data_IF_933682562104
#
_entry.id   IF_933682562104
#
_cell.length_a   1.000
_cell.length_b   1.000
_cell.length_c   1.000
_cell.angle_alpha   90.00
_cell.angle_beta   90.00
_cell.angle_gamma   90.00
#
_symmetry.space_group_name_H-M   'P 1'
#
loop_
_entity.id
_entity.type
_entity.pdbx_description
1 polymer ?
#
# COMPACT_ATOMS: atom_id res chain seq x y z
N UNK A 1 5.58 22.74 0.46
CA UNK A 1 6.47 21.50 0.51
C UNK A 1 6.81 21.31 1.42
N UNK A 2 6.68 19.99 1.72
CA UNK A 2 6.72 19.15 2.77
C UNK A 2 8.67 19.61 3.15
N UNK A 3 8.81 19.95 4.29
CA UNK A 3 10.13 20.09 5.23
C UNK A 3 10.74 18.80 6.51
N UNK A 4 12.13 18.65 6.04
CA UNK A 4 12.10 17.23 7.08
C UNK A 4 12.29 18.53 8.32
N UNK A 5 11.07 17.97 9.38
CA UNK A 5 11.34 18.44 10.93
C UNK A 5 10.99 17.52 12.02
N UNK A 6 11.88 16.55 11.86
CA UNK A 6 12.32 15.27 13.40
C UNK A 6 13.31 16.00 14.09
N UNK A 7 12.96 15.74 15.69
CA UNK A 7 13.76 16.46 16.48
C UNK A 7 15.17 15.65 16.16
N UNK A 8 16.11 16.05 16.23
CA UNK A 8 17.63 15.29 16.58
C UNK A 8 17.74 14.71 17.81
N UNK A 9 17.07 15.40 18.77
CA UNK A 9 17.18 14.21 20.23
C UNK A 9 15.49 14.16 20.61
N UNK A 10 15.34 13.24 21.05
CA UNK A 10 14.08 12.75 21.71
C UNK A 10 13.91 13.51 23.28
N UNK A 11 12.72 13.55 23.56
CA UNK A 11 12.48 14.41 24.83
C UNK A 11 13.63 13.33 26.27
N UNK A 12 13.80 12.28 25.80
CA UNK A 12 14.27 11.24 26.67
C UNK A 12 15.99 11.02 26.38
N UNK A 13 16.36 11.87 25.48
CA UNK A 13 17.64 12.14 25.24
C UNK A 13 18.33 11.59 24.43
N UNK A 14 17.60 10.64 23.44
CA UNK A 14 18.22 9.66 22.37
C UNK A 14 17.93 10.80 21.28
N UNK A 15 19.72 10.41 20.52
CA UNK A 15 19.53 10.76 19.43
C UNK A 15 19.07 10.26 18.22
N UNK A 16 18.15 10.76 16.98
CA UNK A 16 17.16 10.08 16.32
C UNK A 16 18.71 9.99 15.02
N UNK A 17 19.43 10.49 15.08
CA UNK A 17 21.12 9.57 14.54
C UNK A 17 21.47 8.22 14.15
N UNK A 18 21.23 7.81 15.70
CA UNK A 18 21.72 6.52 16.68
C UNK A 18 20.84 5.67 17.04
N UNK A 19 19.46 6.10 17.07
CA UNK A 19 17.93 5.57 17.16
C UNK A 19 17.49 4.95 15.80
N UNK A 20 17.21 3.84 15.50
CA UNK A 20 16.29 3.39 14.02
C UNK A 20 14.96 3.72 14.89
N UNK A 21 14.04 4.09 14.29
CA UNK A 21 12.95 3.85 14.27
C UNK A 21 12.25 2.81 13.39
N UNK A 22 10.79 2.42 14.44
CA UNK A 22 10.81 0.80 13.46
C UNK A 22 9.95 0.46 12.27
N UNK A 23 9.88 1.87 11.26
CA UNK A 23 9.76 1.97 9.78
C UNK A 23 11.36 1.47 9.60
N UNK A 24 12.22 1.32 10.05
CA UNK A 24 13.68 1.53 9.24
C UNK A 24 14.51 -0.17 9.24
N UNK A 25 13.32 -1.10 10.40
CA UNK A 25 13.86 -1.84 10.06
C UNK A 25 14.22 -3.06 8.78
N UNK A 26 13.29 -2.52 7.81
CA UNK A 26 13.42 -3.28 6.72
C UNK A 26 14.71 -2.44 5.22
N UNK A 27 15.30 -3.16 4.52
CA UNK A 27 16.49 -3.08 4.08
C UNK A 27 16.14 -1.72 2.48
N UNK A 28 14.23 -1.77 2.29
CA UNK A 28 13.84 -0.77 1.81
C UNK A 28 13.67 0.48 2.03
N UNK A 29 13.74 1.15 3.65
CA UNK A 29 13.79 2.26 3.74
C UNK A 29 15.60 2.86 4.52
N UNK A 30 15.93 3.51 3.70
CA UNK A 30 17.38 4.37 3.75
C UNK A 30 17.22 5.28 4.00
N UNK A 31 18.07 5.98 4.80
CA UNK A 31 18.47 7.86 5.29
C UNK A 31 18.09 8.08 6.50
N UNK A 32 17.62 9.09 7.02
CA UNK A 32 17.30 9.69 8.16
C UNK A 32 15.69 9.76 8.44
N UNK A 33 15.48 9.35 9.96
CA UNK A 33 14.46 9.63 10.40
C UNK A 33 13.24 10.79 9.51
N UNK A 34 12.33 10.62 8.98
CA UNK A 34 11.42 11.51 8.60
C UNK A 34 9.81 11.67 9.27
N UNK A 35 9.07 12.64 8.72
CA UNK A 35 7.94 12.97 9.25
C UNK A 35 7.09 12.02 8.32
N UNK A 36 5.98 12.12 8.97
CA UNK A 36 5.37 11.09 8.10
C UNK A 36 4.84 11.24 6.90
N UNK A 37 4.56 12.20 6.47
CA UNK A 37 3.73 12.65 4.93
C UNK A 37 5.64 12.57 3.71
N UNK A 38 6.49 13.17 4.60
CA UNK A 38 7.86 13.24 3.62
C UNK A 38 8.02 11.79 3.50
N UNK A 39 7.94 10.21 4.55
CA UNK A 39 8.24 8.84 3.93
C UNK A 39 7.15 8.49 3.20
N UNK A 40 5.88 9.03 2.86
CA UNK A 40 5.15 8.40 1.75
C UNK A 40 5.23 9.37 0.23
N UNK A 41 5.58 10.39 0.30
CA UNK A 41 5.64 11.46 -1.06
C UNK A 41 7.30 11.63 -1.29
N UNK A 42 8.15 11.89 -0.53
CA UNK A 42 9.49 12.69 -0.46
C UNK A 42 10.97 11.86 -0.44
N UNK A 43 10.87 10.45 -0.29
CA UNK A 43 12.23 9.57 0.50
C UNK A 43 12.35 9.17 -1.18
N UNK A 44 13.44 8.79 -1.35
CA UNK A 44 13.55 8.19 -2.31
C UNK A 44 12.87 6.99 -3.23
N UNK A 45 12.52 6.26 -2.58
CA UNK A 45 12.15 4.93 -2.38
C UNK A 45 10.22 5.48 -3.07
N UNK A 46 9.90 6.11 -1.93
CA UNK A 46 8.58 6.40 -2.04
C UNK A 46 8.31 7.18 -3.92
N UNK A 47 9.28 7.83 -4.33
CA UNK A 47 9.20 8.86 -5.73
C UNK A 47 9.26 7.69 -6.67
N UNK A 48 10.23 6.55 -6.44
CA UNK A 48 10.75 5.57 -7.24
C UNK A 48 9.01 4.56 -7.47
N UNK A 49 8.52 4.46 -6.20
CA UNK A 49 7.62 2.74 -6.76
C UNK A 49 6.03 3.53 -6.31
N UNK A 50 6.01 5.00 -5.62
CA UNK A 50 4.69 5.71 -5.47
C UNK A 50 4.44 6.93 -6.12
N UNK A 51 2.81 7.11 -6.61
CA UNK A 51 2.74 8.14 -7.11
C UNK A 51 1.65 8.78 -6.69
N UNK A 52 1.64 8.68 -4.89
CA UNK A 52 -0.12 8.66 -4.53
C UNK A 52 0.51 10.81 -4.27
N UNK A 53 -0.97 10.98 -4.10
CA UNK A 53 -1.38 12.20 -4.28
C UNK A 53 -2.40 12.59 -2.39
N UNK A 54 -2.61 14.20 -2.66
CA UNK A 54 -3.02 14.29 -0.96
C UNK A 54 -4.33 13.37 -1.08
N UNK A 55 -5.06 13.88 -2.41
CA UNK A 55 -6.16 12.93 -2.51
C UNK A 55 -6.14 11.42 -2.25
N UNK A 56 -4.97 10.53 -2.25
CA UNK A 56 -5.01 9.43 -2.08
C UNK A 56 -5.47 8.81 -0.76
N UNK A 57 -5.12 9.79 0.11
CA UNK A 57 -5.43 9.41 1.53
C UNK A 57 -6.44 10.35 2.31
N UNK A 58 -6.36 11.34 1.59
CA UNK A 58 -7.69 12.42 2.27
C UNK A 58 -8.72 12.34 1.13
N UNK A 59 -9.80 12.18 1.57
CA UNK A 59 -11.16 12.11 0.78
C UNK A 59 -11.60 13.16 1.02
N UNK A 60 -12.38 14.03 -0.22
CA UNK A 60 -12.77 15.48 -0.09
C UNK A 60 -13.97 15.21 0.09
N UNK A 61 -14.90 15.79 0.76
CA UNK A 61 -16.24 16.19 0.81
C UNK A 61 -16.75 17.02 0.01
N UNK A 62 -18.20 17.23 -0.26
CA UNK A 62 -18.57 18.96 -0.92
C UNK A 62 -18.44 19.68 0.59
N UNK A 63 -18.13 21.25 0.00
CA UNK A 63 -17.42 22.13 1.55
C UNK A 63 -18.86 22.15 1.99
N UNK A 64 -19.93 22.21 1.15
CA UNK A 64 -21.26 22.18 1.97
C UNK A 64 -21.58 21.01 3.20
N UNK A 65 -20.79 20.25 3.30
CA UNK A 65 -21.46 18.77 3.96
C UNK A 65 -19.85 18.85 4.89
N UNK A 66 -20.64 19.23 6.19
CA UNK A 66 -19.72 19.55 7.02
C UNK A 66 -19.68 18.26 8.04
N UNK A 67 -20.78 17.24 7.86
CA UNK A 67 -21.08 15.66 8.31
C UNK A 67 -21.37 15.04 7.34
N UNK A 68 -20.93 13.64 7.90
CA UNK A 68 -20.97 12.35 6.97
C UNK A 68 -22.99 12.03 7.61
N UNK A 69 -23.79 11.88 6.24
CA UNK A 69 -24.79 11.74 6.49
C UNK A 69 -25.78 12.89 6.64
N UNK A 70 -25.28 14.44 5.88
CA UNK A 70 -25.97 15.42 6.52
C UNK A 70 -27.52 15.82 5.38
N UNK A 71 -26.84 15.13 4.23
CA UNK A 71 -27.97 15.36 3.26
C UNK A 71 -28.56 14.41 2.78
N UNK A 72 -29.96 13.98 2.50
CA UNK A 72 -30.82 13.36 1.88
C UNK A 72 -30.16 12.21 0.73
N UNK A 73 -28.91 12.76 0.07
CA UNK A 73 -28.33 12.43 -0.78
C UNK A 73 -27.50 11.71 -0.42
N UNK A 74 -26.87 12.07 0.61
CA UNK A 74 -25.64 11.50 0.97
C UNK A 74 -25.68 9.85 1.19
N UNK A 75 -24.54 9.25 0.79
CA UNK A 75 -24.79 7.42 1.03
C UNK A 75 -24.00 7.41 2.00
N UNK A 76 -23.52 7.83 3.20
CA UNK A 76 -23.10 7.77 4.05
C UNK A 76 -21.64 7.24 4.65
N UNK A 77 -21.01 7.27 3.61
CA UNK A 77 -19.72 6.63 3.70
C UNK A 77 -18.91 7.45 3.41
N UNK A 78 -18.86 8.66 3.53
CA UNK A 78 -17.72 9.54 3.26
C UNK A 78 -17.22 10.16 4.64
N UNK A 79 -15.54 10.19 4.42
CA UNK A 79 -14.77 10.86 5.26
C UNK A 79 -14.76 12.54 5.76
N UNK A 80 -15.35 12.77 6.51
CA UNK A 80 -15.29 14.38 7.14
C UNK A 80 -13.66 15.14 6.43
N UNK A 81 -14.14 16.13 5.48
CA UNK A 81 -12.79 16.59 5.15
C UNK A 81 -11.53 16.93 5.65
N UNK A 82 -10.18 15.93 5.26
CA UNK A 82 -9.48 15.97 5.66
C UNK A 82 -8.85 14.91 6.76
N UNK A 83 -9.51 14.28 7.09
CA UNK A 83 -9.60 13.19 8.07
C UNK A 83 -9.06 11.70 6.56
N UNK A 84 -8.69 10.80 7.18
CA UNK A 84 -8.54 9.67 6.73
C UNK A 84 -8.57 8.44 7.32
N UNK A 85 -9.48 7.43 6.56
CA UNK A 85 -9.95 6.46 7.11
C UNK A 85 -8.53 5.23 6.86
N UNK A 86 -7.99 4.82 7.78
CA UNK A 86 -7.03 4.41 7.19
C UNK A 86 -7.24 2.85 7.41
N UNK A 87 -8.76 2.10 7.27
CA UNK A 87 -8.86 0.75 6.74
C UNK A 87 -8.72 1.06 5.25
N UNK A 88 -9.24 1.84 4.63
CA UNK A 88 -9.22 2.16 2.99
C UNK A 88 -8.22 2.44 2.46
N UNK A 89 -7.22 3.00 3.48
CA UNK A 89 -5.98 3.92 2.71
C UNK A 89 -4.28 3.30 3.12
N UNK A 90 -4.61 3.15 4.82
CA UNK A 90 -3.69 2.74 5.19
C UNK A 90 -3.40 1.41 5.44
N UNK A 91 -4.04 0.36 5.47
CA UNK A 91 -4.69 -1.04 5.74
C UNK A 91 -4.42 -1.23 4.20
N UNK A 92 -4.01 -1.06 3.08
CA UNK A 92 -3.61 -1.64 1.79
C UNK A 92 -1.57 -1.71 1.93
N UNK A 93 -0.97 -0.70 2.37
CA UNK A 93 0.41 -1.07 2.54
C UNK A 93 0.81 -1.68 3.85
N UNK A 94 -0.27 -1.42 4.94
CA UNK A 94 0.27 -1.65 6.22
C UNK A 94 -0.17 -3.47 6.74
N UNK A 95 -1.43 -3.96 6.17
CA UNK A 95 -1.73 -4.86 6.35
C UNK A 95 -0.81 -5.92 6.82
N UNK A 96 -1.08 -7.11 7.54
CA UNK A 96 -0.43 -8.04 7.88
C UNK A 96 -0.07 -9.02 5.89
N UNK A 97 0.98 -9.90 5.89
CA UNK A 97 0.89 -10.70 4.83
C UNK A 97 0.04 -11.59 5.16
N UNK A 98 -0.81 -12.16 4.81
CA UNK A 98 -1.39 -13.69 4.48
C UNK A 98 -0.65 -14.49 3.57
N UNK A 99 0.30 -15.01 4.70
CA UNK A 99 1.14 -16.40 4.07
C UNK A 99 -0.24 -17.57 3.81
N UNK A 100 -0.90 -17.84 4.60
CA UNK A 100 -1.71 -18.76 4.50
C UNK A 100 -2.64 -18.77 3.24
N UNK A 101 -3.20 -17.70 3.05
CA UNK A 101 -4.10 -17.49 1.29
C UNK A 101 -2.89 -18.11 0.82
N UNK A 102 -1.61 -17.30 0.59
CA UNK A 102 -1.01 -17.92 -0.22
C UNK A 102 -0.21 -18.88 -0.44
N UNK A 103 -0.86 -20.30 0.69
CA UNK A 103 -0.16 -21.38 0.76
C UNK A 103 1.71 -21.56 1.09
N UNK A 104 1.88 -20.53 1.66
CA UNK A 104 3.24 -20.67 2.11
C UNK A 104 3.39 -21.17 3.52
N UNK A 105 4.67 -22.56 3.66
CA UNK A 105 4.51 -23.00 5.07
C UNK A 105 4.62 -22.07 6.50
N UNK A 106 5.19 -20.85 6.48
CA UNK A 106 5.03 -19.95 7.26
C UNK A 106 5.28 -18.19 7.57
N UNK A 107 5.59 -17.75 8.17
CA UNK A 107 5.34 -16.01 7.43
C UNK A 107 6.94 -15.91 6.41
N UNK A 108 6.77 -15.02 5.56
CA UNK A 108 7.76 -14.55 4.76
C UNK A 108 9.22 -14.67 5.13
N UNK A 109 9.43 -14.42 5.94
CA UNK A 109 10.91 -13.80 7.36
C UNK A 109 11.27 -15.04 7.30
N UNK A 110 10.42 -16.56 7.17
CA UNK A 110 11.14 -17.85 7.82
C UNK A 110 11.29 -18.65 6.47
N UNK A 111 10.12 -17.91 5.55
CA UNK A 111 10.11 -18.84 4.33
C UNK A 111 10.80 -18.88 2.88
N UNK A 112 11.20 -17.13 2.80
CA UNK A 112 11.81 -16.49 1.85
C UNK A 112 13.21 -17.18 1.06
N UNK A 113 13.96 -17.90 1.93
CA UNK A 113 15.07 -18.42 1.68
C UNK A 113 14.92 -19.88 0.13
N UNK A 114 13.74 -20.39 1.27
CA UNK A 114 12.91 -21.42 0.40
C UNK A 114 12.35 -21.36 -1.35
N UNK A 115 12.31 -20.13 -1.33
CA UNK A 115 11.65 -19.46 -2.52
C UNK A 115 12.62 -18.45 -2.80
N UNK A 116 14.07 -18.48 -2.63
CA UNK A 116 15.11 -17.94 -3.74
C UNK A 116 14.59 -16.06 -2.85
N UNK A 117 14.16 -16.03 -2.56
CA UNK A 117 13.30 -14.53 -1.97
C UNK A 117 12.29 -13.86 -3.31
N UNK A 118 11.77 -14.43 -4.32
CA UNK A 118 11.46 -14.37 -5.47
C UNK A 118 9.99 -14.57 -5.32
N UNK A 119 8.85 -13.22 -5.24
CA UNK A 119 7.52 -13.57 -5.03
C UNK A 119 7.56 -13.93 -6.30
N UNK A 120 7.56 -13.60 -7.52
CA UNK A 120 7.60 -13.61 -9.17
C UNK A 120 7.65 -15.35 -9.64
N UNK A 121 8.26 -16.31 -8.60
CA UNK A 121 8.23 -17.52 -8.75
C UNK A 121 6.48 -18.57 -8.48
N UNK A 122 5.62 -17.56 -7.97
CA UNK A 122 4.29 -17.68 -8.25
C UNK A 122 3.08 -16.53 -8.99
N UNK A 123 4.21 -15.21 -8.57
CA UNK A 123 3.30 -14.28 -9.17
C UNK A 123 2.98 -13.97 -10.75
N UNK A 124 4.14 -14.23 -11.41
CA UNK A 124 4.31 -14.54 -12.67
C UNK A 124 2.89 -14.59 -13.56
N UNK A 125 2.47 -15.44 -13.45
CA UNK A 125 1.49 -16.48 -13.91
C UNK A 125 0.27 -16.12 -13.85
N UNK A 126 -0.03 -15.79 -12.32
CA UNK A 126 -1.07 -15.92 -11.57
C UNK A 126 -1.76 -14.11 -11.50
N UNK A 127 -0.65 -13.23 -11.71
CA UNK A 127 -1.37 -11.38 -11.50
C UNK A 127 -0.17 -11.05 -12.78
N UNK A 128 -0.53 -11.02 -13.88
CA UNK A 128 -0.12 -10.63 -15.11
C UNK A 128 -0.10 -9.00 -15.17
N UNK A 129 -1.15 -8.54 -14.32
CA UNK A 129 -1.96 -6.54 -14.62
C UNK A 129 -1.47 -6.51 -12.88
N UNK A 130 -0.12 -6.32 -12.30
CA UNK A 130 -0.57 -5.84 -11.16
C UNK A 130 -0.20 -4.12 -10.84
N UNK A 131 -0.81 -3.51 -9.94
CA UNK A 131 -0.53 -2.43 -9.18
C UNK A 131 -1.04 -1.29 -9.99
N UNK A 132 -1.75 -2.28 -11.15
CA UNK A 132 -2.76 -1.13 -12.21
C UNK A 132 -3.47 0.56 -11.51
N UNK A 133 -2.81 0.74 -10.78
CA UNK A 133 -3.54 2.00 -9.94
C UNK A 133 -2.83 3.51 -9.38
N UNK A 134 -3.62 4.44 -10.00
CA UNK A 134 -3.05 5.50 -9.97
C UNK A 134 -1.92 6.40 -8.76
N UNK A 135 -2.07 5.52 -7.93
CA UNK A 135 -1.05 6.26 -6.54
C UNK A 135 0.19 5.29 -6.53
N UNK A 136 0.43 4.01 -7.18
CA UNK A 136 1.67 3.15 -7.79
C UNK A 136 2.35 3.43 -9.16
N UNK A 137 3.65 3.62 -9.00
CA UNK A 137 4.26 3.19 -10.63
C UNK A 137 4.68 1.80 -10.64
N UNK A 138 3.44 1.21 -11.18
CA UNK A 138 3.55 -0.30 -11.80
C UNK A 138 5.11 -0.75 -12.42
N UNK A 139 5.54 0.13 -13.22
CA UNK A 139 6.25 -0.29 -13.90
C UNK A 139 7.43 -0.45 -13.27
N UNK A 140 8.00 0.84 -12.15
CA UNK A 140 8.88 0.71 -11.75
C UNK A 140 9.50 -0.72 -10.60
N UNK A 141 7.77 -0.84 -9.79
CA UNK A 141 7.92 -2.10 -8.63
C UNK A 141 8.33 -3.55 -9.58
N UNK A 142 7.19 -3.16 -10.98
CA UNK A 142 8.03 -4.50 -11.38
C UNK A 142 9.56 -4.93 -11.77
N UNK A 143 9.89 -3.73 -12.32
CA UNK A 143 11.18 -3.73 -12.76
C UNK A 143 12.39 -3.91 -11.10
N UNK A 144 12.12 -3.57 -10.27
CA UNK A 144 12.64 -3.67 -8.84
C UNK A 144 12.45 -4.98 -8.38
N UNK A 145 10.72 -5.52 -8.63
CA UNK A 145 10.79 -6.80 -8.25
C UNK A 145 11.47 -8.19 -9.47
N UNK A 146 11.74 -7.69 -10.65
CA UNK A 146 12.71 -8.37 -10.89
C UNK A 146 13.97 -8.52 -11.29
N UNK A 147 14.59 -7.85 -10.11
CA UNK A 147 16.05 -7.76 -9.89
C UNK A 147 16.71 -9.22 -8.99
N UNK A 148 18.03 -9.53 -8.24
CA UNK A 148 17.96 -10.49 -7.48
C UNK A 148 17.71 -10.22 -6.29
N UNK A 149 16.77 -10.89 -5.64
CA UNK A 149 16.57 -10.73 -3.98
C UNK A 149 14.88 -9.88 -4.59
N UNK A 150 14.58 -9.82 -4.84
CA UNK A 150 13.38 -8.72 -5.72
C UNK A 150 11.99 -8.57 -4.68
N UNK A 151 11.95 -10.28 -3.88
CA UNK A 151 10.90 -10.42 -2.75
C UNK A 151 10.66 -9.43 -1.67
N UNK A 152 12.02 -8.77 -1.58
CA UNK A 152 11.99 -8.07 -0.18
C UNK A 152 11.29 -6.47 -0.97
N UNK A 153 11.31 -6.01 -1.85
CA UNK A 153 10.52 -5.30 -3.02
C UNK A 153 8.98 -5.10 -2.39
N UNK A 154 8.77 -6.72 -2.60
CA UNK A 154 7.18 -6.98 -2.56
C UNK A 154 6.63 -7.11 -0.78
N UNK A 155 7.96 -7.81 -0.22
CA UNK A 155 7.20 -8.02 1.22
C UNK A 155 7.21 -6.29 1.65
N UNK A 156 8.10 -5.44 1.45
CA UNK A 156 8.41 -4.36 2.23
C UNK A 156 7.02 -3.62 2.25
N UNK A 157 5.77 -3.97 1.07
CA UNK A 157 4.52 -3.30 1.03
C UNK A 157 3.58 -4.70 1.22
N UNK A 158 3.76 -5.60 1.16
CA UNK A 158 2.70 -6.58 1.43
C UNK A 158 2.80 -7.53 2.64
N UNK A 159 3.58 -6.37 3.99
CA UNK A 159 3.70 -7.18 4.93
C UNK A 159 5.28 -6.79 6.02
N UNK A 160 6.15 -6.54 5.39
CA UNK A 160 7.21 -5.66 5.80
C UNK A 160 7.47 -4.95 6.83
N UNK A 161 6.06 -4.24 6.77
CA UNK A 161 5.74 -3.01 7.32
C UNK A 161 4.37 -3.02 7.91
N UNK A 162 3.93 -3.78 8.49
CA UNK A 162 2.63 -4.44 9.15
C UNK A 162 2.38 -3.44 10.12
N UNK A 163 1.51 -2.27 10.60
CA UNK A 163 1.09 -1.97 11.32
C UNK A 163 -0.48 -2.44 12.24
N UNK A 164 -1.36 -3.18 10.87
CA UNK A 164 -2.32 -3.81 11.40
C UNK A 164 -2.08 -5.20 11.92
N UNK A 165 -2.77 -5.78 12.19
CA UNK A 165 -2.79 -7.71 12.59
C UNK A 165 -3.47 -7.94 11.68
N UNK A 166 -4.39 -6.69 10.60
CA UNK A 166 -5.01 -7.78 9.90
C UNK A 166 -4.16 -7.70 8.72
N UNK A 167 -5.37 -8.68 7.80
CA UNK A 167 -5.33 -8.69 6.11
C UNK A 167 -5.59 -7.79 5.47
N UNK A 168 -4.72 -6.61 4.27
CA UNK A 168 -6.13 -5.95 3.08
C UNK A 168 -7.08 -7.11 2.36
N UNK A 169 -8.17 -6.42 2.24
CA UNK A 169 -8.67 -7.69 1.07
C UNK A 169 -8.43 -7.26 -0.02
N UNK A 170 -6.96 -7.40 -0.79
CA UNK A 170 -7.01 -6.56 -2.00
C UNK A 170 -8.27 -7.39 -3.35
N UNK A 171 -8.18 -6.71 -4.13
CA UNK A 171 -9.36 -6.77 -4.94
C UNK A 171 -8.72 -8.58 -5.56
N UNK A 172 -9.51 -9.42 -5.94
CA UNK A 172 -9.54 -10.13 -6.56
C UNK A 172 -9.69 -10.32 -8.21
N UNK A 173 -9.17 -9.84 -9.22
CA UNK A 173 -8.98 -9.56 -10.62
C UNK A 173 -8.87 -10.96 -11.24
N UNK A 174 -9.63 -11.34 -11.82
CA UNK A 174 -9.47 -12.52 -12.97
C UNK A 174 -8.06 -12.96 -13.35
N UNK A 175 -7.35 -13.87 -13.91
CA UNK A 175 -6.33 -14.65 -14.47
C UNK A 175 -6.85 -15.44 -15.40
N UNK A 176 -5.59 -15.63 -16.39
CA UNK A 176 -5.65 -16.93 -17.03
C UNK A 176 -5.75 -18.12 -16.18
N UNK A 177 -6.65 -19.41 -16.57
CA UNK A 177 -6.49 -20.22 -15.94
C UNK A 177 -7.31 -20.39 -14.15
N UNK A 178 -7.78 -19.18 -13.62
CA UNK A 178 -8.36 -19.05 -12.66
C UNK A 178 -9.50 -19.84 -12.51
N UNK A 179 -9.47 -20.75 -11.04
CA UNK A 179 -10.56 -21.83 -11.10
C UNK A 179 -12.22 -20.43 -11.10
N UNK A 180 -13.02 -21.01 -11.58
CA UNK A 180 -14.53 -20.32 -11.16
C UNK A 180 -15.06 -20.58 -9.67
N UNK A 181 -14.25 -21.78 -9.23
CA UNK A 181 -14.83 -21.58 -7.77
C UNK A 181 -14.45 -20.67 -6.92
N UNK A 182 -15.05 -19.90 -6.18
CA UNK A 182 -14.62 -18.58 -5.03
C UNK A 182 -14.27 -19.69 -3.90
N UNK A 183 -12.94 -19.43 -3.53
CA UNK A 183 -12.28 -20.13 -2.48
C UNK A 183 -13.26 -19.09 -1.01
N UNK A 184 -13.68 -20.13 -0.03
CA UNK A 184 -14.08 -19.29 1.02
C UNK A 184 -13.50 -17.61 1.83
N UNK A 185 -11.75 -18.04 1.65
CA UNK A 185 -11.24 -16.71 1.81
C UNK A 185 -11.57 -15.29 0.65
N UNK A 186 -12.30 -15.87 -0.42
CA UNK A 186 -12.12 -14.64 -1.15
C UNK A 186 -13.74 -14.13 -0.95
N UNK A 187 -14.67 -15.27 -0.86
CA UNK A 187 -16.04 -14.49 -0.53
C UNK A 187 -16.27 -12.66 -0.23
N UNK A 188 -16.94 -12.49 -0.77
CA UNK A 188 -17.35 -10.85 -0.68
C UNK A 188 -16.22 -10.06 -1.19
N UNK A 189 -14.78 -10.50 -1.68
CA UNK A 189 -13.85 -9.76 -2.28
C UNK A 189 -14.54 -8.85 -3.45
N UNK A 190 -14.07 -7.42 -3.92
CA UNK A 190 -14.03 -6.85 -4.98
C UNK A 190 -13.24 -7.80 -5.91
N UNK A 191 -13.56 -7.72 -7.45
CA UNK A 191 -13.15 -8.14 -8.67
C UNK A 191 -12.44 -6.95 -9.19
N UNK A 192 -12.24 -6.07 -8.88
CA UNK A 192 -11.60 -4.79 -9.50
C UNK A 192 -11.58 -3.68 -8.06
N UNK A 193 -10.26 -2.94 -8.69
CA UNK A 193 -9.60 -1.90 -7.64
C UNK A 193 -11.13 -0.57 -7.94
N UNK A 194 -11.14 0.05 -7.02
CA UNK A 194 -11.85 1.41 -6.42
C UNK A 194 -12.09 2.30 -7.64
N UNK A 195 -13.03 2.34 -8.03
CA UNK A 195 -13.23 3.62 -9.76
C UNK A 195 -11.97 4.77 -9.28
N UNK A 196 -11.83 5.50 -8.52
CA UNK A 196 -11.25 6.50 -8.01
C UNK A 196 -9.84 6.13 -8.13
N UNK A 197 -9.23 4.25 -8.05
CA UNK A 197 -7.93 4.11 -8.24
C UNK A 197 -7.39 3.65 -9.50
N UNK A 198 -8.54 3.45 -10.35
CA UNK A 198 -8.55 3.32 -11.52
C UNK A 198 -7.66 4.22 -12.89
N UNK A 199 -6.00 3.98 -13.14
CA UNK A 199 -5.06 5.26 -13.81
C UNK A 199 -5.93 5.64 -15.45
N UNK A 200 -6.74 4.84 -15.46
CA UNK A 200 -7.64 5.04 -16.78
C UNK A 200 -8.84 5.87 -16.62
N UNK A 201 -9.66 5.64 -15.43
CA UNK A 201 -10.56 6.31 -15.28
C UNK A 201 -10.40 8.07 -14.55
N UNK A 202 -9.31 8.40 -14.32
CA UNK A 202 -8.31 9.47 -13.98
C UNK A 202 -8.10 10.35 -15.23
N UNK A 203 -7.57 9.74 -15.99
CA UNK A 203 -7.18 10.51 -17.12
C UNK A 203 -8.36 10.70 -18.14
N UNK A 204 -9.80 9.95 -18.29
CA UNK A 204 -11.17 10.75 -18.60
C UNK A 204 -11.44 11.91 -18.19
N UNK A 205 -11.06 11.77 -16.57
CA UNK A 205 -11.02 13.07 -15.90
C UNK A 205 -10.83 14.40 -16.53
N UNK A 206 -9.57 14.80 -17.00
CA UNK A 206 -9.41 15.59 -17.43
C UNK A 206 -10.07 16.34 -18.67
N UNK A 207 -10.68 15.53 -18.90
CA UNK A 207 -11.41 15.80 -20.46
C UNK A 207 -12.77 16.80 -20.15
N UNK A 208 -13.31 17.57 -19.28
CA UNK A 208 -14.20 18.32 -19.17
C UNK A 208 -14.29 19.49 -18.80
#
# INVERSE_FOLDING_TARGET
MLKPSVRKTSPAGLSSGTAKAWYQQTSTYQGEQDTFHRRHISTDFARQVMTMRCTTCHEGNDPREEAPGSSATDFGQQTLRKMVNPETVCLKCHGKMNHAVMGLPGPWEQSKAMFQNNCLLCHSNIRTSRHNVNYLNAKAIEELAAKPDGGDTCYGCHGGRAWYRTHYPYPRHAWPGMDPTVPDWAKGRPTESEVRFIAAAVTSGEKK
#
